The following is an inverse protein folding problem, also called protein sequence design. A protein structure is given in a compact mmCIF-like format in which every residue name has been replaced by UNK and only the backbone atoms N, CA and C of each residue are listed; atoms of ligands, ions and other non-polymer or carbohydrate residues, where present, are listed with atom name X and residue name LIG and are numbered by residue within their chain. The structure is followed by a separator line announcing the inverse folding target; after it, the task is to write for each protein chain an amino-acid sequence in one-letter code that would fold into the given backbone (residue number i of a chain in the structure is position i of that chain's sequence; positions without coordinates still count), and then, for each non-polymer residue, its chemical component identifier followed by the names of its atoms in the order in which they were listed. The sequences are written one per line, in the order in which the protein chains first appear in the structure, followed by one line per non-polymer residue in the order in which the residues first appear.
data_IF_097483558304
#
_entry.id   IF_097483558304
#
_cell.length_a   1.000
_cell.length_b   1.000
_cell.length_c   1.000
_cell.angle_alpha   90.00
_cell.angle_beta   90.00
_cell.angle_gamma   90.00
#
_symmetry.space_group_name_H-M   'P 1'
#
loop_
_entity.id
_entity.type
_entity.pdbx_description
1 polymer ?
#
# COMPACT_ATOMS: atom_id res chain seq x y z
N UNK A 1 14.27 17.69 20.40
CA UNK A 1 13.99 16.10 20.12
C UNK A 1 13.04 16.08 19.25
N UNK A 2 11.91 17.14 18.85
CA UNK A 2 10.86 16.99 18.00
C UNK A 2 11.18 17.79 16.27
N UNK A 3 12.77 18.61 16.36
CA UNK A 3 12.84 18.68 14.73
C UNK A 3 13.71 17.82 13.93
N UNK A 4 13.84 16.63 14.74
CA UNK A 4 14.39 15.48 13.89
C UNK A 4 13.79 14.49 13.26
N UNK A 5 12.79 14.24 13.78
CA UNK A 5 11.56 13.44 13.05
C UNK A 5 11.03 14.33 11.53
N UNK A 6 11.02 15.25 12.14
CA UNK A 6 10.03 15.78 10.74
C UNK A 6 11.39 15.58 9.86
N UNK A 7 12.58 15.57 9.80
CA UNK A 7 13.38 15.45 8.68
C UNK A 7 13.41 13.67 8.69
N UNK A 8 12.63 13.32 9.06
CA UNK A 8 12.52 11.54 8.31
C UNK A 8 11.39 11.46 7.25
N UNK A 9 10.64 12.18 7.39
CA UNK A 9 9.36 12.82 6.62
C UNK A 9 9.84 13.60 5.24
N UNK A 10 10.84 14.59 5.92
CA UNK A 10 11.44 15.81 5.22
C UNK A 10 13.12 15.19 4.65
N UNK A 11 13.67 14.14 4.84
CA UNK A 11 14.79 13.52 4.31
C UNK A 11 15.18 13.16 2.99
N UNK A 12 14.05 13.86 2.41
CA UNK A 12 13.92 13.97 0.51
C UNK A 12 15.08 15.26 0.17
N UNK A 13 16.77 15.10 0.58
CA UNK A 13 17.75 15.99 0.13
C UNK A 13 18.74 14.96 0.10
N UNK A 14 18.81 14.98 -1.35
CA UNK A 14 20.24 14.83 -2.29
C UNK A 14 21.32 13.62 -1.79
N UNK A 15 21.15 12.36 -2.61
CA UNK A 15 22.01 11.74 -2.83
C UNK A 15 21.80 10.97 -4.41
N UNK A 16 22.86 11.05 -5.47
CA UNK A 16 22.46 10.83 -6.99
C UNK A 16 21.98 9.49 -7.50
N UNK A 17 21.32 9.33 -7.91
CA UNK A 17 21.29 8.13 -9.13
C UNK A 17 20.81 8.18 -10.64
N UNK A 18 21.85 9.03 -11.79
CA UNK A 18 21.00 9.18 -13.12
C UNK A 18 20.53 7.93 -13.54
N UNK A 19 18.52 8.79 -14.13
CA UNK A 19 18.06 7.34 -14.90
C UNK A 19 19.08 8.40 -16.59
N UNK A 20 19.95 7.73 -16.74
CA UNK A 20 20.34 8.23 -17.66
C UNK A 20 19.58 7.29 -19.22
N UNK A 21 19.07 6.40 -18.60
CA UNK A 21 18.42 5.35 -19.40
C UNK A 21 16.67 5.51 -20.12
N UNK A 22 16.27 6.73 -19.23
CA UNK A 22 14.52 6.99 -19.83
C UNK A 22 14.83 7.89 -21.00
N UNK A 23 15.57 8.40 -21.80
CA UNK A 23 15.48 9.68 -22.45
C UNK A 23 15.64 9.06 -24.28
N UNK A 24 15.39 7.98 -24.20
CA UNK A 24 15.26 7.24 -25.78
C UNK A 24 13.50 7.13 -26.03
N UNK A 25 12.92 7.04 -25.07
CA UNK A 25 11.10 6.79 -24.93
C UNK A 25 10.65 8.01 -25.64
N UNK A 26 10.62 8.78 -26.89
CA UNK A 26 9.74 9.96 -27.49
C UNK A 26 10.15 10.73 -28.51
N UNK A 27 10.11 10.17 -29.90
CA UNK A 27 10.90 11.25 -30.97
C UNK A 27 9.44 12.53 -30.68
N UNK A 28 8.21 12.09 -30.69
CA UNK A 28 7.37 13.23 -31.56
C UNK A 28 6.19 13.83 -30.73
N UNK A 29 6.57 13.40 -29.07
CA UNK A 29 6.16 14.97 -28.33
C UNK A 29 7.06 15.48 -27.03
N UNK A 30 7.02 16.61 -27.72
CA UNK A 30 7.89 17.87 -26.86
C UNK A 30 7.52 17.88 -26.03
N UNK A 31 8.47 17.17 -24.67
CA UNK A 31 8.59 17.78 -23.24
C UNK A 31 7.50 17.65 -21.97
N UNK A 32 7.25 16.34 -22.09
CA UNK A 32 7.06 15.53 -20.83
C UNK A 32 8.45 15.09 -20.21
N UNK A 33 9.45 15.70 -19.94
CA UNK A 33 10.18 15.64 -18.75
C UNK A 33 9.64 16.18 -17.56
N UNK A 34 9.05 14.97 -16.71
CA UNK A 34 9.21 15.60 -14.84
C UNK A 34 10.38 16.34 -14.75
N UNK A 35 9.83 17.40 -13.80
CA UNK A 35 10.97 18.25 -13.00
C UNK A 35 12.00 17.28 -12.57
N UNK A 36 13.05 17.63 -12.46
CA UNK A 36 14.64 16.76 -12.29
C UNK A 36 13.90 16.84 -10.28
N UNK A 37 13.24 17.74 -10.12
CA UNK A 37 12.58 17.89 -8.96
C UNK A 37 11.93 17.28 -8.40
N UNK A 38 10.71 16.74 -9.49
CA UNK A 38 9.37 15.71 -8.98
C UNK A 38 9.62 14.29 -8.84
N UNK A 39 11.10 14.03 -9.80
CA UNK A 39 11.20 12.81 -10.49
C UNK A 39 12.11 12.33 -8.97
N UNK A 40 13.10 13.26 -8.73
CA UNK A 40 14.02 13.04 -7.50
C UNK A 40 13.21 12.44 -5.89
N UNK A 41 11.95 13.42 -5.79
CA UNK A 41 11.08 13.30 -4.82
C UNK A 41 10.55 12.33 -4.44
N UNK A 42 10.35 12.01 -6.08
CA UNK A 42 9.38 10.42 -5.88
C UNK A 42 10.24 9.04 -5.68
N UNK A 43 11.63 9.84 -5.26
CA UNK A 43 12.63 8.81 -5.56
C UNK A 43 13.13 8.57 -4.43
N UNK A 44 13.75 9.90 -3.60
CA UNK A 44 14.01 9.78 -2.26
C UNK A 44 12.22 9.30 -1.37
N UNK A 45 11.46 9.62 -1.59
CA UNK A 45 10.48 9.02 -0.94
C UNK A 45 10.38 7.63 -1.07
N UNK A 46 10.70 6.89 -2.23
CA UNK A 46 10.24 5.63 -2.70
C UNK A 46 11.89 5.09 -2.00
N UNK A 47 12.92 5.76 -1.38
CA UNK A 47 13.94 4.85 -0.98
C UNK A 47 14.04 4.86 0.60
N UNK A 48 13.34 5.88 1.03
CA UNK A 48 12.69 5.78 2.57
C UNK A 48 11.83 4.95 3.14
N UNK A 49 10.85 4.66 2.11
CA UNK A 49 10.31 3.30 2.19
C UNK A 49 10.67 2.36 1.83
N UNK A 50 11.93 1.62 1.26
CA UNK A 50 12.59 0.84 1.31
C UNK A 50 12.67 0.19 2.21
N UNK A 51 13.02 0.39 3.35
CA UNK A 51 13.58 -0.34 4.14
C UNK A 51 12.11 -0.58 5.08
N UNK A 52 11.40 0.12 5.26
CA UNK A 52 9.66 -0.09 5.63
C UNK A 52 8.67 -1.11 4.76
N UNK A 53 9.03 -1.20 3.41
CA UNK A 53 8.54 -2.08 2.40
C UNK A 53 9.11 -3.44 2.65
N UNK A 54 10.32 -3.67 2.02
CA UNK A 54 11.28 -4.85 2.44
C UNK A 54 10.52 -5.43 4.12
N UNK A 55 10.26 -4.81 5.14
CA UNK A 55 9.84 -5.31 6.17
C UNK A 55 8.53 -5.65 6.06
N UNK A 56 7.07 -4.96 5.49
CA UNK A 56 6.33 -5.36 5.15
C UNK A 56 6.12 -6.27 4.53
N UNK A 57 6.90 -6.65 3.22
CA UNK A 57 7.04 -7.66 2.11
C UNK A 57 7.34 -9.08 2.89
N UNK A 58 8.44 -8.86 3.88
CA UNK A 58 8.26 -10.21 4.92
C UNK A 58 7.63 -10.58 5.69
N UNK A 59 6.94 -9.31 6.50
CA UNK A 59 5.89 -9.99 7.58
C UNK A 59 4.51 -10.46 6.45
N UNK A 60 4.04 -9.61 5.13
CA UNK A 60 3.06 -10.18 4.42
C UNK A 60 3.05 -11.38 4.12
N UNK A 61 4.49 -12.32 3.84
CA UNK A 61 4.78 -13.68 2.86
C UNK A 61 4.63 -14.36 4.69
N UNK A 62 5.14 -14.09 5.68
CA UNK A 62 4.91 -14.56 6.78
C UNK A 62 3.44 -14.90 7.44
N UNK A 63 2.68 -14.11 7.30
CA UNK A 63 1.47 -13.97 7.78
C UNK A 63 0.78 -14.81 7.46
N UNK A 64 0.59 -15.72 6.24
CA UNK A 64 0.04 -16.90 5.73
C UNK A 64 0.86 -17.84 6.62
N UNK A 65 1.89 -18.14 7.19
CA UNK A 65 2.34 -19.32 7.99
C UNK A 65 1.76 -19.01 8.91
N UNK A 66 1.71 -17.94 9.68
CA UNK A 66 1.12 -17.74 11.11
C UNK A 66 -0.36 -18.30 10.65
N UNK A 67 -1.33 -17.75 10.17
CA UNK A 67 -2.92 -18.26 9.81
C UNK A 67 -2.75 -19.70 9.20
N UNK A 68 -2.21 -20.17 8.10
CA UNK A 68 -2.29 -21.72 8.21
C UNK A 68 -1.73 -22.55 9.60
N UNK A 69 -1.13 -22.14 10.62
CA UNK A 69 -1.13 -22.78 11.49
C UNK A 69 -1.82 -22.48 12.48
N UNK A 70 -2.64 -21.17 12.71
CA UNK A 70 -3.44 -21.28 13.61
C UNK A 70 -5.02 -21.93 13.23
N UNK A 71 -5.11 -22.16 11.64
CA UNK A 71 -6.43 -22.69 11.45
C UNK A 71 -6.30 -24.36 11.02
N UNK A 72 -4.61 -24.99 11.25
CA UNK A 72 -5.00 -26.13 11.13
C UNK A 72 -4.80 -26.37 12.82
N UNK A 73 -6.60 -26.46 13.43
CA UNK A 73 -6.31 -27.60 14.56
C UNK A 73 -5.53 -28.34 14.12
N UNK A 74 -4.64 -28.66 15.09
CA UNK A 74 -4.08 -30.36 15.59
C UNK A 74 -5.34 -31.39 15.06
N UNK A 75 -5.49 -31.94 13.83
CA UNK A 75 -5.97 -33.62 14.23
C UNK A 75 -5.71 -34.39 14.91
N UNK A 76 -5.74 -34.14 16.46
CA UNK A 76 -5.69 -35.01 17.09
C UNK A 76 -6.22 -36.36 16.86
N UNK A 77 -5.33 -37.44 16.76
CA UNK A 77 -5.36 -38.77 16.55
C UNK A 77 -5.84 -39.14 17.82
N UNK A 78 -7.27 -38.90 17.77
CA UNK A 78 -7.69 -39.51 18.66
C UNK A 78 -7.69 -41.46 18.22
N UNK A 79 -7.08 -42.42 18.30
CA UNK A 79 -6.74 -43.81 18.24
C UNK A 79 -7.11 -44.05 20.10
N UNK A 80 -8.04 -44.39 20.37
CA UNK A 80 -7.86 -44.87 21.89
C UNK A 80 -7.08 -45.99 22.39
N UNK A 81 -6.76 -45.71 23.30
CA UNK A 81 -6.87 -46.99 24.34
C UNK A 81 -7.01 -46.82 26.06
N UNK A 82 -8.08 -47.13 26.30
CA UNK A 82 -8.12 -47.19 27.76
C UNK A 82 -6.91 -47.82 28.47
N UNK A 83 -6.66 -46.62 29.91
CA UNK A 83 -6.72 -47.82 31.00
C UNK A 83 -6.90 -46.79 32.06
N UNK A 84 -7.03 -47.37 33.13
CA UNK A 84 -7.97 -47.05 34.43
C UNK A 84 -7.11 -46.19 35.24
N UNK A 85 -7.19 -45.48 36.15
CA UNK A 85 -7.05 -45.43 37.38
C UNK A 85 -7.60 -44.26 38.17
N UNK A 86 -7.91 -43.98 39.18
CA UNK A 86 -8.64 -43.55 40.02
C UNK A 86 -8.06 -42.79 40.57
N UNK A 87 -7.91 -41.35 40.54
CA UNK A 87 -7.19 -40.34 41.67
C UNK A 87 -8.11 -38.70 41.91
N UNK A 88 -9.19 -39.37 43.17
CA UNK A 88 -9.63 -37.82 43.62
C UNK A 88 -8.42 -36.74 43.50
N UNK A 89 -8.37 -35.99 42.55
CA UNK A 89 -7.59 -34.89 42.83
C UNK A 89 -8.73 -33.28 43.04
N UNK A 90 -9.05 -32.72 44.03
CA UNK A 90 -9.58 -31.27 44.08
C UNK A 90 -9.11 -30.38 43.17
N UNK A 91 -9.87 -30.48 42.70
CA UNK A 91 -9.68 -28.94 41.49
C UNK A 91 -10.18 -27.65 41.60
N UNK A 92 -9.47 -26.61 42.17
CA UNK A 92 -10.27 -25.38 42.39
C UNK A 92 -10.47 -24.88 41.70
N UNK A 93 -12.19 -23.72 41.55
CA UNK A 93 -13.04 -23.28 40.61
C UNK A 93 -11.66 -22.78 39.92
N UNK A 94 -11.51 -23.06 38.50
CA UNK A 94 -10.75 -22.03 37.31
C UNK A 94 -11.98 -20.75 37.23
N UNK A 95 -11.70 -19.66 37.57
CA UNK A 95 -11.69 -18.31 37.67
C UNK A 95 -11.88 -18.05 35.89
N UNK A 96 -13.15 -17.72 35.72
CA UNK A 96 -13.43 -17.35 34.42
C UNK A 96 -12.93 -16.17 33.80
N UNK A 97 -11.56 -15.67 33.20
CA UNK A 97 -11.37 -14.31 33.19
C UNK A 97 -11.87 -14.45 31.85
N UNK A 98 -12.74 -13.56 31.78
CA UNK A 98 -13.74 -12.73 31.11
C UNK A 98 -13.13 -11.65 30.09
N UNK A 99 -12.55 -12.88 28.97
CA UNK A 99 -11.71 -11.92 28.40
C UNK A 99 -12.45 -10.48 28.16
N UNK A 100 -11.65 -9.83 28.80
CA UNK A 100 -12.52 -8.23 28.51
C UNK A 100 -12.42 -7.72 26.91
N UNK A 101 -13.57 -7.48 26.69
CA UNK A 101 -13.78 -6.48 25.03
C UNK A 101 -12.47 -5.88 24.71
N UNK A 102 -11.60 -5.95 24.07
CA UNK A 102 -10.40 -5.29 23.48
C UNK A 102 -11.33 -3.89 23.31
N UNK A 103 -10.97 -2.63 24.37
CA UNK A 103 -11.38 -1.08 23.90
C UNK A 103 -11.46 -1.51 22.36
N UNK A 104 -12.25 -0.65 21.55
CA UNK A 104 -12.29 -0.65 20.53
C UNK A 104 -11.30 1.19 19.95
N UNK A 105 -10.24 0.24 20.17
CA UNK A 105 -9.04 1.19 20.01
C UNK A 105 -9.33 1.55 18.44
N UNK A 106 -9.26 3.33 18.42
CA UNK A 106 -9.10 3.31 17.30
C UNK A 106 -7.70 3.09 16.26
N UNK A 107 -8.07 2.05 15.15
CA UNK A 107 -7.16 1.71 14.62
C UNK A 107 -5.85 2.64 14.01
N UNK A 108 -4.69 1.75 14.29
CA UNK A 108 -3.55 2.82 14.04
C UNK A 108 -3.46 3.51 12.97
N UNK A 109 -3.74 2.73 12.03
CA UNK A 109 -3.66 2.75 10.79
C UNK A 109 -5.10 3.66 10.24
N UNK A 110 -5.90 4.09 10.77
CA UNK A 110 -6.96 5.05 10.52
C UNK A 110 -6.42 6.79 11.15
N UNK A 111 -7.01 7.61 10.48
CA UNK A 111 -6.77 8.98 10.33
C UNK A 111 -7.86 9.94 9.98
N UNK A 112 -7.58 11.19 11.21
CA UNK A 112 -8.73 12.14 10.56
C UNK A 112 -8.21 12.52 9.67
N UNK A 113 -9.18 12.77 8.47
CA UNK A 113 -8.27 13.83 7.40
C UNK A 113 -8.88 15.27 7.74
N UNK A 114 -7.63 15.86 7.20
CA UNK A 114 -7.95 17.35 7.25
C UNK A 114 -8.98 17.63 6.17
N UNK A 115 -9.11 19.31 6.42
CA UNK A 115 -10.17 19.72 5.11
C UNK A 115 -9.59 20.00 4.06
N UNK A 116 -9.68 18.98 2.84
CA UNK A 116 -9.47 18.81 1.12
C UNK A 116 -8.00 17.71 1.39
N UNK A 117 -7.24 17.81 0.15
CA UNK A 117 -6.17 17.29 -0.10
C UNK A 117 -4.72 17.75 0.13
N UNK A 118 -3.36 17.11 0.80
CA UNK A 118 -2.46 18.32 1.00
C UNK A 118 -1.60 17.91 0.49
N UNK A 119 -1.41 16.63 0.03
CA UNK A 119 0.05 16.55 -0.80
C UNK A 119 0.22 17.36 -1.81
N UNK A 120 -0.86 17.32 -2.91
CA UNK A 120 -0.40 18.18 -4.17
C UNK A 120 0.11 19.77 -4.01
N UNK A 121 -0.50 20.66 -2.71
CA UNK A 121 -0.56 21.56 -2.37
C UNK A 121 1.01 21.99 -2.16
N UNK A 122 1.44 20.56 -1.28
CA UNK A 122 2.70 20.24 -0.71
C UNK A 122 3.89 20.05 -2.33
N UNK A 123 3.70 19.23 -3.11
CA UNK A 123 4.21 19.02 -3.89
C UNK A 123 4.03 20.45 -5.14
N UNK A 124 3.58 21.29 -4.83
CA UNK A 124 3.60 22.24 -6.25
C UNK A 124 3.63 23.49 -5.73
N UNK A 125 3.69 23.71 -4.33
CA UNK A 125 3.78 24.77 -3.67
C UNK A 125 4.78 25.94 -4.25
N UNK A 126 5.93 25.83 -5.20
CA UNK A 126 6.58 26.07 -5.56
C UNK A 126 7.02 26.22 -6.96
N UNK A 127 5.89 25.69 -7.74
CA UNK A 127 5.27 25.59 -9.07
C UNK A 127 4.93 26.61 -9.62
N UNK A 128 5.04 26.92 -10.71
CA UNK A 128 4.39 28.14 -11.41
C UNK A 128 2.60 27.77 -11.85
N UNK A 129 2.03 28.42 -11.02
CA UNK A 129 0.17 27.99 -11.31
C UNK A 129 -0.17 28.48 -12.68
N UNK A 130 0.91 29.24 -13.61
CA UNK A 130 0.22 28.55 -14.91
C UNK A 130 0.91 27.72 -15.70
N UNK A 131 1.53 27.24 -15.38
CA UNK A 131 1.96 26.12 -16.16
C UNK A 131 0.99 24.69 -16.43
N UNK A 132 0.73 24.43 -17.86
CA UNK A 132 0.01 23.41 -17.78
C UNK A 132 0.25 22.21 -17.31
N UNK A 133 1.67 22.10 -17.08
CA UNK A 133 1.46 20.85 -16.26
C UNK A 133 1.61 20.41 -14.70
N UNK A 134 2.22 21.30 -14.25
CA UNK A 134 1.52 21.74 -12.97
C UNK A 134 0.04 21.59 -12.66
N UNK A 135 -0.61 22.30 -13.40
CA UNK A 135 -2.59 21.95 -13.53
C UNK A 135 -2.58 20.80 -13.77
N UNK A 136 -2.20 20.03 -14.97
CA UNK A 136 -2.35 18.98 -15.30
C UNK A 136 -1.89 17.58 -14.20
N UNK A 137 -0.70 17.75 -12.99
CA UNK A 137 -0.27 17.01 -12.20
C UNK A 137 -1.57 16.83 -10.57
N UNK A 138 -1.97 18.79 -10.30
CA UNK A 138 -2.68 19.06 -9.55
C UNK A 138 -3.66 18.25 -10.03
N UNK A 139 -4.50 18.41 -10.46
CA UNK A 139 -5.64 18.07 -11.18
C UNK A 139 -5.85 15.82 -11.32
N UNK A 140 -4.52 16.25 -11.94
CA UNK A 140 -4.66 13.57 -11.80
C UNK A 140 -4.54 13.59 -9.88
N UNK A 141 -4.07 14.40 -9.52
CA UNK A 141 -4.18 14.16 -7.97
C UNK A 141 -5.50 13.83 -7.31
N UNK A 142 -5.84 15.46 -7.53
CA UNK A 142 -7.49 15.70 -7.17
C UNK A 142 -8.36 14.43 -7.70
N UNK A 143 -8.05 14.03 -8.73
CA UNK A 143 -9.14 13.04 -9.64
C UNK A 143 -9.01 11.99 -8.99
N UNK A 144 -7.67 11.38 -8.67
CA UNK A 144 -7.25 10.11 -8.00
C UNK A 144 -7.51 10.20 -7.14
N UNK A 145 -7.54 11.25 -6.06
CA UNK A 145 -7.95 10.92 -4.78
C UNK A 145 -9.61 10.71 -4.44
N UNK A 146 -10.54 11.37 -5.21
CA UNK A 146 -12.15 11.22 -5.37
C UNK A 146 -12.51 10.16 -5.67
N UNK A 147 -11.29 9.41 -7.14
CA UNK A 147 -12.09 8.11 -7.42
C UNK A 147 -11.39 6.69 -6.72
N UNK A 148 -10.32 7.20 -5.51
CA UNK A 148 -9.76 6.00 -4.50
C UNK A 148 -11.07 6.25 -3.66
N UNK A 149 -11.81 7.38 -2.62
CA UNK A 149 -12.52 7.44 -1.84
C UNK A 149 -13.87 6.83 -2.32
N UNK A 150 -14.71 7.03 -3.93
CA UNK A 150 -15.38 6.65 -4.19
C UNK A 150 -14.91 4.76 -4.08
N UNK A 151 -14.29 4.19 -5.09
CA UNK A 151 -13.79 3.12 -4.84
C UNK A 151 -13.65 2.82 -3.32
N UNK A 152 -13.48 3.28 -2.40
CA UNK A 152 -13.16 2.33 -0.85
C UNK A 152 -14.37 2.20 -0.42
N UNK A 153 -15.06 3.13 -0.54
CA UNK A 153 -16.42 3.43 -0.08
C UNK A 153 -17.48 2.40 -0.72
N UNK A 154 -17.54 2.20 -2.42
CA UNK A 154 -18.01 1.39 -2.98
C UNK A 154 -17.85 -0.39 -2.11
N UNK A 155 -16.58 -0.22 -1.76
CA UNK A 155 -15.91 -1.75 -1.18
C UNK A 155 -16.41 -2.06 0.08
N UNK A 156 -16.99 -0.95 0.93
CA UNK A 156 -16.99 -0.95 2.44
C UNK A 156 -15.62 -0.99 3.12
N UNK A 157 -14.79 0.01 2.53
CA UNK A 157 -13.61 0.07 3.16
C UNK A 157 -13.58 1.70 3.65
N UNK A 158 -12.82 2.25 4.77
CA UNK A 158 -13.01 3.63 5.05
C UNK A 158 -11.45 4.20 4.15
N UNK A 159 -11.97 4.95 3.39
CA UNK A 159 -10.48 6.06 2.44
C UNK A 159 -10.03 6.17 3.19
N UNK A 160 -10.14 6.79 5.33
CA UNK A 160 -9.32 7.77 5.67
C UNK A 160 -8.47 6.78 6.62
N UNK A 161 -7.66 5.16 6.00
CA UNK A 161 -7.12 4.50 6.40
C UNK A 161 -5.66 4.33 5.75
N UNK A 162 -4.55 4.24 5.98
CA UNK A 162 -3.29 3.98 5.16
C UNK A 162 -3.65 2.52 4.37
N UNK A 163 -3.87 1.80 5.34
CA UNK A 163 -3.88 0.18 4.85
C UNK A 163 -4.81 0.00 3.73
N UNK A 164 -5.68 0.57 3.48
CA UNK A 164 -7.33 1.01 2.09
C UNK A 164 -6.27 1.35 1.39
N UNK A 165 -5.72 3.02 1.17
CA UNK A 165 -4.52 3.19 0.22
C UNK A 165 -3.74 2.64 -0.33
N UNK A 166 -2.84 1.63 0.71
CA UNK A 166 -2.35 0.73 -0.06
C UNK A 166 -2.75 -0.64 -0.63
N UNK A 167 -3.61 -1.07 -0.16
CA UNK A 167 -4.34 -2.02 -1.04
C UNK A 167 -5.02 -1.54 -2.30
N UNK A 168 -5.53 -0.18 -2.49
CA UNK A 168 -5.73 0.44 -3.50
C UNK A 168 -4.56 0.55 -4.28
N UNK A 169 -3.19 0.71 -4.36
CA UNK A 169 -2.15 0.90 -4.88
C UNK A 169 -1.70 -0.17 -5.43
N UNK A 170 -1.45 -1.59 -4.76
CA UNK A 170 -1.10 -2.84 -4.92
C UNK A 170 -2.52 -3.03 -6.06
N UNK A 171 -3.76 -3.14 -6.19
CA UNK A 171 -4.82 -3.61 -7.01
C UNK A 171 -4.51 -2.88 -8.00
N UNK A 172 -4.23 -1.11 -8.12
CA UNK A 172 -4.45 -0.47 -9.37
C UNK A 172 -2.93 -0.73 -10.12
N UNK A 173 -2.53 -1.05 -9.78
CA UNK A 173 -0.88 -1.45 -10.71
C UNK A 173 -1.03 -3.22 -10.88
N UNK A 174 -1.95 -3.69 -10.05
CA UNK A 174 -1.32 -5.36 -10.80
C UNK A 174 -2.63 -4.84 -11.76
N UNK A 175 -3.57 -4.37 -11.54
CA UNK A 175 -4.62 -4.60 -12.92
C UNK A 175 -3.37 -3.73 -14.09
N UNK A 176 -2.95 -2.62 -14.22
CA UNK A 176 -2.23 -1.93 -15.01
C UNK A 176 -1.19 -3.61 -15.88
N UNK A 177 -0.40 -4.02 -14.87
CA UNK A 177 0.76 -5.15 -15.01
C UNK A 177 0.48 -6.48 -15.78
N UNK A 178 -0.78 -6.64 -15.13
CA UNK A 178 -1.57 -8.34 -15.73
C UNK A 178 -2.40 -8.48 -16.70
N UNK A 179 -3.05 -6.90 -16.67
CA UNK A 179 -3.86 -7.13 -17.10
C UNK A 179 -5.60 -7.37 -16.44
N UNK A 180 -5.59 -7.87 -15.62
CA UNK A 180 -6.39 -8.40 -14.53
C UNK A 180 -6.58 -7.63 -13.31
N UNK A 181 -7.65 -7.48 -12.75
CA UNK A 181 -7.89 -7.18 -11.24
C UNK A 181 -8.04 -7.98 -10.62
N UNK A 182 -8.07 -7.65 -9.26
CA UNK A 182 -8.38 -8.77 -7.88
C UNK A 182 -10.04 -8.65 -8.27
N UNK A 183 -10.98 -9.87 -8.29
CA UNK A 183 -12.19 -10.02 -9.31
C UNK A 183 -13.35 -10.09 -8.44
N UNK A 184 -12.67 -10.60 -7.02
CA UNK A 184 -14.05 -10.46 -6.07
C UNK A 184 -13.59 -8.97 -4.77
N UNK A 185 -14.51 -8.84 -4.03
CA UNK A 185 -14.78 -7.93 -3.09
C UNK A 185 -13.84 -8.59 -1.86
N UNK A 186 -14.48 -10.12 -1.69
CA UNK A 186 -13.55 -10.76 -1.31
C UNK A 186 -11.87 -10.76 -0.92
N UNK A 187 -11.19 -10.72 -2.20
CA UNK A 187 -9.74 -10.83 -2.11
C UNK A 187 -9.37 -9.05 -2.14
N UNK A 188 -10.22 -8.45 -2.48
CA UNK A 188 -9.67 -6.85 -2.05
C UNK A 188 -9.93 -6.53 -0.42
N UNK A 189 -10.93 -7.05 0.06
CA UNK A 189 -10.80 -7.04 1.98
C UNK A 189 -9.79 -8.12 2.69
N UNK A 190 -9.28 -9.22 1.96
CA UNK A 190 -8.50 -10.45 2.19
C UNK A 190 -6.74 -8.94 2.06
N UNK A 191 -6.29 -8.56 1.16
CA UNK A 191 -5.40 -8.14 1.04
C UNK A 191 -5.37 -6.39 1.97
N UNK A 192 -6.37 -5.79 2.27
CA UNK A 192 -6.83 -4.63 2.74
C UNK A 192 -6.69 -5.37 4.77
N UNK A 193 -7.00 -6.31 4.96
CA UNK A 193 -6.76 -7.45 6.11
C UNK A 193 -5.28 -7.67 6.84
N UNK A 194 -4.76 -8.27 5.55
CA UNK A 194 -3.32 -8.63 5.32
C UNK A 194 -2.30 -7.25 5.81
N UNK A 195 -2.98 -6.05 5.00
CA UNK A 195 -1.74 -5.27 4.96
C UNK A 195 -2.08 -3.97 6.57
N UNK A 196 -3.30 -4.30 6.50
CA UNK A 196 -3.47 -3.43 8.12
C UNK A 196 -2.73 -4.61 9.14
N UNK A 197 -3.06 -5.72 9.16
CA UNK A 197 -2.55 -6.25 10.10
C UNK A 197 -0.81 -6.02 9.78
N UNK A 198 -0.06 -5.97 8.86
CA UNK A 198 1.66 -5.95 9.33
C UNK A 198 1.41 -4.77 9.45
N UNK A 199 0.93 -3.36 9.00
CA UNK A 199 0.60 -1.50 9.30
C UNK A 199 0.67 -1.76 10.79
N UNK A 200 -0.82 -2.28 11.38
CA UNK A 200 -0.87 -2.51 12.83
C UNK A 200 0.24 -2.63 14.04
N UNK A 201 1.38 -4.11 13.43
CA UNK A 201 2.36 -4.13 14.20
C UNK A 201 3.57 -3.50 14.24
N UNK A 202 3.51 -2.06 13.11
CA UNK A 202 4.58 -1.40 13.17
C UNK A 202 4.48 -0.03 13.93
N UNK A 203 5.51 0.04 15.14
CA UNK A 203 6.02 0.86 15.90
C UNK A 203 5.73 2.28 15.41
N UNK A 204 6.54 2.43 13.89
CA UNK A 204 6.31 4.06 13.55
C UNK A 204 5.41 4.43 12.70
N UNK A 205 4.30 3.83 12.30
CA UNK A 205 2.84 3.85 12.37
C UNK A 205 2.41 4.49 13.27
N UNK A 206 2.32 3.98 14.46
CA UNK A 206 2.22 4.68 15.85
C UNK A 206 2.09 6.24 16.06
N UNK A 207 3.36 6.13 15.34
CA UNK A 207 3.93 7.65 15.77
C UNK A 207 3.92 8.68 14.93
N UNK A 208 2.94 8.56 13.59
CA UNK A 208 2.54 9.37 13.11
C UNK A 208 1.68 10.17 13.34
N UNK A 209 1.24 11.47 13.05
CA UNK A 209 0.12 12.34 12.98
C UNK A 209 -0.90 11.77 11.82
N UNK A 210 -1.95 12.48 12.17
CA UNK A 210 -3.21 12.20 11.39
C UNK A 210 -2.54 12.66 9.85
N UNK A 211 -2.03 14.08 10.01
CA UNK A 211 -1.98 15.02 8.72
C UNK A 211 -0.77 14.08 7.97
N UNK A 212 0.48 13.47 8.54
CA UNK A 212 1.46 13.01 8.07
C UNK A 212 0.84 11.20 7.26
N UNK A 213 -0.24 10.57 8.11
CA UNK A 213 -1.00 9.75 7.45
C UNK A 213 -1.58 9.89 6.69
N UNK A 214 -2.44 11.45 6.54
CA UNK A 214 -2.79 11.16 4.99
C UNK A 214 -1.94 11.14 3.90
N UNK A 215 -0.96 12.41 4.76
CA UNK A 215 -0.38 12.95 3.07
C UNK A 215 0.51 11.36 2.57
N UNK A 216 0.87 10.57 3.21
CA UNK A 216 0.82 9.02 3.02
C UNK A 216 0.40 8.44 2.49
N UNK A 217 -0.98 8.73 2.36
CA UNK A 217 -2.22 7.71 1.88
C UNK A 217 -2.72 8.63 0.60
N UNK A 218 -2.17 9.62 0.46
CA UNK A 218 -2.41 10.65 -0.96
C UNK A 218 -1.29 10.43 -2.06
N UNK A 219 0.20 9.93 -1.37
CA UNK A 219 0.94 9.61 -2.11
C UNK A 219 0.80 8.55 -2.27
N UNK A 220 0.28 7.27 -1.97
CA UNK A 220 -0.07 5.69 -2.23
C UNK A 220 -1.10 6.08 -3.99
N UNK A 221 -2.19 6.85 -3.53
CA UNK A 221 -3.17 6.91 -4.68
C UNK A 221 -2.65 7.73 -5.45
N UNK A 222 -1.85 8.77 -5.36
CA UNK A 222 -1.19 9.27 -6.64
C UNK A 222 -0.07 8.45 -7.11
N UNK A 223 0.50 7.90 -6.56
CA UNK A 223 1.37 6.75 -7.44
C UNK A 223 0.39 5.56 -7.87
N UNK A 224 -0.49 5.28 -7.75
CA UNK A 224 -1.74 4.14 -8.36
C UNK A 224 -2.11 5.11 -9.61
N UNK A 225 -2.03 6.28 -9.73
CA UNK A 225 -2.53 6.91 -10.66
C UNK A 225 -2.45 7.26 -11.94
N UNK A 226 -0.76 7.50 -11.69
CA UNK A 226 0.10 7.56 -12.92
C UNK A 226 0.23 6.06 -13.96
N UNK A 227 0.20 4.91 -13.57
CA UNK A 227 0.09 3.87 -14.49
C UNK A 227 -1.18 3.98 -14.94
N UNK A 228 -2.36 4.07 -14.30
CA UNK A 228 -3.36 4.07 -14.76
C UNK A 228 -3.99 5.07 -15.91
N UNK A 229 -3.27 6.42 -15.29
CA UNK A 229 -3.39 7.31 -16.33
C UNK A 229 -2.61 6.81 -17.91
N UNK A 230 -1.05 6.87 -17.93
CA UNK A 230 -0.61 6.12 -18.67
C UNK A 230 -1.65 5.12 -19.75
N UNK A 231 -1.72 4.09 -19.11
CA UNK A 231 -2.21 3.11 -20.29
C UNK A 231 -4.00 3.34 -20.80
N UNK A 232 -4.30 4.34 -19.61
CA UNK A 232 -5.35 4.73 -20.61
C UNK A 232 -5.40 5.81 -21.55
N UNK A 233 -4.18 6.98 -21.66
CA UNK A 233 -3.72 7.57 -22.65
C UNK A 233 -3.33 5.99 -23.82
N UNK A 234 -2.40 5.43 -23.56
CA UNK A 234 -1.68 4.78 -24.69
C UNK A 234 -3.35 3.87 -25.48
N UNK A 235 -3.94 3.39 -24.42
CA UNK A 235 -5.06 2.41 -25.90
C UNK A 235 -5.99 3.24 -26.10
N UNK A 236 -6.14 4.58 -25.73
CA UNK A 236 -7.15 5.37 -26.66
C UNK A 236 -6.42 5.91 -27.78
N UNK A 237 -4.85 5.95 -27.63
CA UNK A 237 -3.97 6.44 -29.08
C UNK A 237 -3.53 5.62 -29.50
N UNK A 238 -4.08 4.06 -29.29
CA UNK A 238 -3.42 2.64 -30.13
C UNK A 238 -1.72 2.99 -29.88
N UNK A 239 -1.17 3.78 -28.93
CA UNK A 239 0.05 3.81 -28.82
C UNK A 239 0.78 2.59 -27.59
N UNK A 240 0.84 1.61 -28.40
CA UNK A 240 2.12 0.47 -27.73
C UNK A 240 3.17 0.83 -26.73
N UNK A 241 3.77 1.95 -27.26
CA UNK A 241 4.72 2.35 -26.23
C UNK A 241 4.51 2.81 -25.20
N UNK A 242 3.55 3.84 -24.95
CA UNK A 242 2.93 3.96 -23.74
C UNK A 242 2.49 3.20 -22.27
N UNK A 243 1.16 1.98 -23.61
CA UNK A 243 1.30 1.15 -22.79
C UNK A 243 2.01 0.62 -22.19
N UNK A 244 3.17 -0.47 -22.89
CA UNK A 244 4.59 -1.07 -22.23
C UNK A 244 5.01 -0.02 -21.08
N UNK A 245 5.60 1.25 -21.45
CA UNK A 245 5.66 1.96 -20.14
C UNK A 245 4.98 2.22 -19.23
N UNK A 246 3.82 1.92 -19.13
CA UNK A 246 2.62 2.53 -18.02
C UNK A 246 2.64 0.72 -17.46
N UNK A 247 3.06 -0.22 -18.03
CA UNK A 247 3.29 -1.66 -17.26
C UNK A 247 4.46 -1.84 -16.62
N UNK A 248 5.41 -1.03 -16.90
CA UNK A 248 6.35 -1.56 -16.77
C UNK A 248 6.45 -0.35 -15.28
N UNK A 249 6.40 0.93 -15.68
CA UNK A 249 5.83 1.35 -14.40
C UNK A 249 4.80 0.91 -13.63
N UNK A 250 4.13 0.28 -13.54
CA UNK A 250 3.25 -0.45 -12.32
C UNK A 250 4.00 -1.93 -11.93
N UNK A 251 4.89 -2.61 -12.68
CA UNK A 251 5.57 -3.94 -12.10
C UNK A 251 6.61 -3.16 -11.08
N UNK A 252 7.51 -1.91 -11.60
CA UNK A 252 8.53 -1.08 -10.42
C UNK A 252 8.01 -1.06 -9.11
N UNK A 253 6.89 -0.20 -9.54
CA UNK A 253 5.93 -0.10 -8.39
C UNK A 253 5.21 -0.72 -6.61
N UNK A 254 5.46 -2.32 -7.76
CA UNK A 254 4.90 -3.32 -7.05
C UNK A 254 6.33 -3.90 -6.54
N UNK A 255 7.13 -4.03 -6.75
CA UNK A 255 8.18 -4.47 -6.84
C UNK A 255 9.15 -3.65 -5.78
N UNK A 256 8.81 -2.19 -5.87
CA UNK A 256 9.43 -1.42 -4.71
C UNK A 256 9.20 -1.91 -3.50
N UNK A 257 7.49 -1.70 -3.05
CA UNK A 257 6.36 -2.14 -2.11
C UNK A 257 6.51 -3.25 -1.63
N UNK A 258 6.40 -4.53 -2.55
CA UNK A 258 6.27 -5.57 -2.25
C UNK A 258 7.55 -6.04 -1.60
N UNK A 259 8.74 -5.60 -1.98
CA UNK A 259 10.12 -6.06 -1.95
C UNK A 259 10.56 -7.40 -2.62
N UNK A 260 9.50 -7.87 -3.96
CA UNK A 260 9.55 -9.40 -4.05
C UNK A 260 9.28 -9.44 -5.68
N UNK A 261 9.79 -10.16 -6.36
CA UNK A 261 9.14 -10.23 -8.29
C UNK A 261 7.74 -10.67 -8.09
N UNK A 262 7.10 -9.67 -8.76
CA UNK A 262 5.67 -10.08 -8.83
C UNK A 262 5.19 -10.73 -8.93
N UNK A 263 6.19 -11.65 -10.36
CA UNK A 263 5.23 -12.51 -11.08
C UNK A 263 5.18 -14.27 -10.50
N UNK A 264 5.41 -13.93 -9.20
CA UNK A 264 5.43 -15.09 -8.32
C UNK A 264 4.33 -14.81 -7.40
N UNK A 265 3.32 -13.58 -7.57
CA UNK A 265 2.41 -13.29 -6.47
C UNK A 265 1.02 -12.98 -6.99
N UNK A 266 -0.13 -13.42 -6.69
CA UNK A 266 -1.58 -13.69 -6.93
C UNK A 266 -2.24 -13.18 -6.21
N UNK A 267 -3.62 -12.66 -5.99
CA UNK A 267 -4.58 -12.55 -4.94
C UNK A 267 -5.39 -13.84 -5.38
N UNK A 268 -5.78 -13.87 -3.76
CA UNK A 268 -6.20 -14.89 -3.33
C UNK A 268 -7.49 -14.70 -2.12
N UNK A 269 -8.64 -15.73 -2.25
CA UNK A 269 -9.26 -15.26 -0.73
C UNK A 269 -8.95 -14.89 0.85
N UNK A 270 -7.22 -15.31 0.70
CA UNK A 270 -6.19 -14.85 1.81
C UNK A 270 -5.66 -13.41 1.68
N UNK A 271 -5.98 -12.56 0.55
CA UNK A 271 -4.79 -11.82 0.36
C UNK A 271 -4.03 -12.20 -0.65
N UNK A 272 -2.74 -11.41 -0.81
CA UNK A 272 -1.69 -11.39 -1.68
C UNK A 272 -1.24 -12.81 -1.48
N UNK A 273 -0.63 -13.77 -1.98
CA UNK A 273 0.51 -15.11 -1.70
C UNK A 273 0.82 -15.68 -3.04
N UNK A 274 2.57 -15.84 -2.60
CA UNK A 274 3.31 -16.63 -3.35
C UNK A 274 2.53 -17.48 -4.38
N UNK A 275 2.78 -17.72 -5.64
CA UNK A 275 2.53 -18.93 -6.00
C UNK A 275 3.54 -19.82 -6.24
#
# INVERSE_FOLDING_TARGET
MKTAFMGLVLSLTFGCFSFTNAQYIMPNYSTYNYSLAIQQQMQSSMLSNQMFNQNMANEMLKFKRTNRAVNRKPASNNRANNSVRNTKQSAKPIEKDTLQPADSSESITSYKSARGILLPEKLFAKADPKDQKTKYYKDLAYNSWNQYQYRANQNGLDPYNMATAMAYLISSNYMVYKDSTPNSLTQRKALFEQIQSVMQNNPQIAKLTDEEKQIFAEGLVFMSAIPVAFLTIGEKQKDQKTIDGAKSLAAKSLESILGANFDKLAFTDDGLSAQ
#
